data_IF_101439097182
#
_entry.id   IF_101439097182
#
_cell.length_a   1.000
_cell.length_b   1.000
_cell.length_c   1.000
_cell.angle_alpha   90.00
_cell.angle_beta   90.00
_cell.angle_gamma   90.00
#
_symmetry.space_group_name_H-M   'P 1'
#
loop_
_entity.id
_entity.type
_entity.pdbx_description
1 polymer ?
#
# COMPACT_ATOMS: atom_id res chain seq x y z
N UNK A 1 -5.76 4.27 -10.84
CA UNK A 1 -4.68 3.84 -10.92
C UNK A 1 -4.19 4.98 -10.26
N UNK A 2 -2.99 4.84 -9.16
CA UNK A 2 -2.11 5.90 -8.26
C UNK A 2 -0.94 5.63 -8.83
N UNK A 3 -0.09 6.82 -9.19
CA UNK A 3 1.43 6.27 -9.31
C UNK A 3 2.32 7.04 -8.47
N UNK A 4 2.96 6.74 -7.48
CA UNK A 4 3.92 7.31 -6.60
C UNK A 4 5.22 7.06 -6.36
N UNK A 5 5.74 6.31 -7.45
CA UNK A 5 7.25 5.36 -7.66
C UNK A 5 7.64 6.76 -7.57
N UNK A 6 9.48 6.39 -6.88
CA UNK A 6 10.44 6.93 -7.26
C UNK A 6 10.24 8.96 -6.15
N UNK A 7 9.60 8.69 -4.91
CA UNK A 7 9.32 9.54 -4.06
C UNK A 7 10.35 9.09 -2.96
N UNK A 8 9.98 10.42 -2.09
CA UNK A 8 11.15 10.13 -0.67
C UNK A 8 9.65 9.46 0.22
N UNK A 9 8.96 8.49 0.37
CA UNK A 9 7.74 7.90 1.16
C UNK A 9 8.59 7.12 2.02
N UNK A 10 8.69 7.64 3.62
CA UNK A 10 9.64 6.67 4.34
C UNK A 10 8.19 5.89 5.12
N UNK A 11 7.12 6.40 5.35
CA UNK A 11 5.84 5.35 5.65
C UNK A 11 4.67 5.97 4.84
N UNK A 12 3.84 4.50 5.37
CA UNK A 12 2.25 4.73 5.19
C UNK A 12 1.95 4.65 6.33
N UNK A 13 0.97 5.60 6.45
CA UNK A 13 0.19 5.43 8.06
C UNK A 13 -1.40 4.94 7.47
N UNK A 14 -1.99 4.85 8.45
CA UNK A 14 -3.90 4.63 8.55
C UNK A 14 -4.42 4.84 7.33
N UNK A 15 -4.31 6.45 7.18
CA UNK A 15 -4.98 7.65 7.04
C UNK A 15 -4.67 7.74 5.55
N UNK A 16 -3.27 7.71 5.12
CA UNK A 16 -2.78 8.14 4.04
C UNK A 16 -3.96 7.67 3.01
N UNK A 17 -4.37 6.88 2.63
CA UNK A 17 -5.02 5.87 1.77
C UNK A 17 -6.96 6.01 2.04
N UNK A 18 -6.93 6.76 3.00
CA UNK A 18 -8.42 6.76 3.64
C UNK A 18 -9.27 7.26 2.13
N UNK A 19 -10.53 6.27 2.27
CA UNK A 19 -11.87 7.07 1.02
C UNK A 19 -11.25 6.60 -0.26
N UNK A 20 -10.23 6.16 -0.47
CA UNK A 20 -9.74 5.21 -2.57
C UNK A 20 -10.21 3.75 -2.32
N UNK A 21 -11.74 3.93 -1.62
CA UNK A 21 -12.30 2.88 -1.83
C UNK A 21 -12.43 1.93 -3.41
N UNK A 22 -12.34 2.75 -4.33
CA UNK A 22 -12.34 2.61 -5.93
C UNK A 22 -10.86 1.88 -6.51
N UNK A 23 -10.19 2.51 -5.88
CA UNK A 23 -8.74 2.49 -6.23
C UNK A 23 -8.16 1.26 -6.67
N UNK A 24 -8.06 0.45 -7.81
CA UNK A 24 -7.46 -0.80 -8.36
C UNK A 24 -6.04 -0.87 -8.52
N UNK A 25 -5.35 0.24 -8.66
CA UNK A 25 -3.62 -0.12 -8.64
C UNK A 25 -3.17 0.93 -7.88
N UNK A 26 -2.11 0.92 -7.35
CA UNK A 26 -1.47 1.06 -6.22
C UNK A 26 0.35 0.97 -6.52
N UNK A 27 1.04 2.31 -7.28
CA UNK A 27 2.48 1.75 -7.16
C UNK A 27 3.49 2.88 -6.67
N UNK A 28 3.95 2.24 -5.46
CA UNK A 28 5.02 2.89 -4.45
C UNK A 28 6.41 2.76 -5.09
N UNK A 29 6.63 2.17 -5.85
CA UNK A 29 8.18 1.85 -6.07
C UNK A 29 9.52 2.34 -6.03
N UNK A 30 10.47 2.05 -5.48
CA UNK A 30 11.96 2.77 -5.99
C UNK A 30 11.45 4.44 -4.85
N UNK A 31 10.84 3.80 -3.61
CA UNK A 31 10.68 4.89 -1.99
C UNK A 31 11.46 4.21 -1.23
N UNK A 32 11.23 4.80 -0.09
CA UNK A 32 12.12 4.37 1.22
C UNK A 32 11.01 3.61 2.13
N UNK A 33 10.08 3.51 1.99
CA UNK A 33 9.09 2.89 2.78
C UNK A 33 9.92 2.03 3.76
N UNK A 34 9.75 2.30 5.22
CA UNK A 34 10.15 1.40 5.96
C UNK A 34 9.19 0.82 6.69
N UNK A 35 8.44 1.82 7.67
CA UNK A 35 6.70 1.27 8.04
C UNK A 35 5.49 1.47 7.04
N UNK A 36 5.06 0.18 7.72
CA UNK A 36 3.36 0.38 7.13
C UNK A 36 2.61 0.11 7.97
N UNK A 37 1.73 1.32 8.27
CA UNK A 37 0.85 1.06 10.04
C UNK A 37 -0.32 -0.53 9.84
N UNK A 38 -0.92 -0.55 10.25
CA UNK A 38 -1.92 -1.69 10.72
C UNK A 38 -2.82 -1.08 10.01
N UNK A 39 -4.05 -1.25 8.79
CA UNK A 39 -4.85 -1.16 8.64
C UNK A 39 -5.01 -0.27 7.09
N UNK A 40 -3.56 0.56 7.26
CA UNK A 40 -3.36 1.11 5.64
C UNK A 40 -3.86 1.20 4.36
N UNK A 41 -4.15 0.24 4.32
CA UNK A 41 -5.18 -0.28 2.84
C UNK A 41 -6.44 -0.65 3.30
N UNK A 42 -7.03 -0.01 4.02
CA UNK A 42 -8.69 -1.28 4.81
C UNK A 42 -9.31 -0.74 3.81
N UNK A 43 -9.50 0.24 3.80
CA UNK A 43 -10.44 1.03 3.03
C UNK A 43 -10.59 1.42 1.20
N UNK A 44 -9.04 0.48 0.79
CA UNK A 44 -8.97 -0.01 -0.90
C UNK A 44 -9.53 -1.08 -1.21
N UNK A 45 -10.76 -1.21 -0.73
CA UNK A 45 -11.40 -2.78 -1.24
C UNK A 45 -11.66 -3.15 -2.50
N UNK A 46 -10.96 -2.09 -3.58
CA UNK A 46 -11.20 -3.17 -4.99
C UNK A 46 -9.66 -3.05 -5.25
N UNK A 47 -8.86 -2.48 -4.31
CA UNK A 47 -7.14 -2.79 -4.79
C UNK A 47 -7.07 -4.08 -5.09
N UNK A 48 -6.43 -4.40 -6.77
CA UNK A 48 -6.45 -5.52 -7.01
C UNK A 48 -4.56 -5.49 -6.94
N UNK A 49 -3.73 -4.56 -7.22
CA UNK A 49 -2.31 -4.39 -7.70
C UNK A 49 -1.78 -3.74 -6.33
N UNK A 50 -0.84 -3.49 -5.66
CA UNK A 50 -0.51 -2.99 -5.18
C UNK A 50 0.83 -3.40 -5.51
N UNK A 51 2.18 -2.43 -5.61
CA UNK A 51 3.62 -2.24 -5.79
C UNK A 51 4.75 -1.54 -4.81
N UNK A 52 5.18 -2.67 -4.09
CA UNK A 52 6.50 -1.89 -2.98
C UNK A 52 7.55 -2.13 -3.06
N UNK A 53 7.88 -2.81 -4.50
CA UNK A 53 9.47 -3.35 -4.93
C UNK A 53 10.48 -2.05 -4.54
N UNK A 54 11.54 -2.20 -4.55
CA UNK A 54 12.44 -1.46 -4.21
C UNK A 54 12.26 -0.20 -2.91
N UNK A 55 11.44 -0.87 -1.79
CA UNK A 55 11.30 0.24 -0.75
C UNK A 55 12.66 -0.70 0.38
N UNK A 56 12.33 0.13 1.56
CA UNK A 56 13.25 -0.23 2.98
C UNK A 56 12.26 -1.55 3.51
N UNK A 57 10.96 -2.10 3.02
CA UNK A 57 10.47 -2.86 4.17
C UNK A 57 11.25 -4.00 4.83
N UNK A 58 11.04 -4.23 6.11
CA UNK A 58 11.65 -5.29 6.61
C UNK A 58 10.79 -6.53 6.88
N UNK A 59 9.71 -5.97 7.42
CA UNK A 59 8.33 -6.49 8.01
C UNK A 59 7.24 -5.80 7.35
N UNK A 60 6.12 -6.61 7.27
CA UNK A 60 4.81 -6.13 7.51
C UNK A 60 3.80 -6.54 8.55
N UNK A 61 2.94 -5.88 9.02
CA UNK A 61 2.11 -6.08 9.80
C UNK A 61 1.40 -7.17 9.46
N UNK A 62 1.15 -8.58 10.31
CA UNK A 62 -0.37 -9.17 10.25
C UNK A 62 -1.41 -8.72 9.92
N UNK A 63 -1.78 -9.14 9.16
CA UNK A 63 -3.34 -9.05 8.58
C UNK A 63 -3.63 -7.73 7.82
N UNK A 64 -2.30 -7.15 7.38
CA UNK A 64 -1.96 -5.98 6.50
C UNK A 64 -3.26 -5.90 5.46
N UNK A 65 -3.44 -7.13 4.95
CA UNK A 65 -3.97 -7.07 3.29
C UNK A 65 -5.45 -7.96 3.78
N UNK A 66 -5.49 -8.21 4.95
CA UNK A 66 -7.19 -9.00 5.38
C UNK A 66 -8.65 -8.23 4.66
N UNK A 67 -8.45 -7.35 4.45
CA UNK A 67 -9.21 -6.28 4.41
C UNK A 67 -9.73 -5.87 2.70
N UNK A 68 -8.64 -6.90 1.80
CA UNK A 68 -8.37 -6.17 0.41
C UNK A 68 -8.50 -7.53 -0.41
N UNK A 69 -9.19 -8.02 -0.33
CA UNK A 69 -9.85 -9.66 -0.88
C UNK A 69 -9.71 -9.79 -2.16
N UNK A 70 -9.80 -8.21 -3.30
CA UNK A 70 -9.36 -8.06 -4.50
C UNK A 70 -7.82 -8.10 -4.98
N UNK A 71 -6.83 -8.16 -4.02
CA UNK A 71 -5.52 -8.27 -3.99
C UNK A 71 -4.82 -9.43 -4.57
N UNK A 72 -4.54 -9.40 -6.02
CA UNK A 72 -3.79 -10.23 -6.62
C UNK A 72 -2.46 -10.31 -7.05
N UNK A 73 -2.14 -9.27 -6.47
CA UNK A 73 -0.64 -9.20 -7.26
C UNK A 73 -0.06 -8.41 -6.29
N UNK A 74 1.44 -8.28 -5.64
CA UNK A 74 1.53 -7.58 -4.53
C UNK A 74 3.40 -6.88 -5.58
#
# INVERSE_FOLDING_TARGET
LRELNGNNITRINRNDFSGLKQLRVLQLMENQINTVERGAFDDMKELERLRLNRNQLHTLPELLFQNNQALSRL
#
